data_IF_071918544169
#
_entry.id   IF_071918544169
#
_cell.length_a   1.000
_cell.length_b   1.000
_cell.length_c   1.000
_cell.angle_alpha   90.00
_cell.angle_beta   90.00
_cell.angle_gamma   90.00
#
_symmetry.space_group_name_H-M   'P 1'
#
loop_
_entity.id
_entity.type
_entity.pdbx_description
1 polymer ?
#
# COMPACT_ATOMS: atom_id res chain seq x y z
N UNK A 1 -9.81 -4.34 7.61
CA UNK A 1 -9.17 -3.68 6.38
C UNK A 1 -8.21 -2.79 7.35
N UNK A 2 -6.94 -2.98 7.13
CA UNK A 2 -5.53 -2.14 7.93
C UNK A 2 -5.32 -1.22 6.70
N UNK A 3 -5.47 0.31 7.96
CA UNK A 3 -5.17 1.26 6.60
C UNK A 3 -3.59 1.73 7.48
N UNK A 4 -2.47 1.87 6.53
CA UNK A 4 -1.07 1.88 7.14
C UNK A 4 -0.86 3.63 6.51
N UNK A 5 -0.45 4.52 7.23
CA UNK A 5 -0.01 5.58 6.74
C UNK A 5 1.89 5.69 6.41
N UNK A 6 1.65 5.69 4.79
CA UNK A 6 3.05 5.85 4.81
C UNK A 6 3.81 7.36 4.35
N UNK A 7 3.45 8.11 5.18
CA UNK A 7 3.70 9.89 4.66
C UNK A 7 5.35 9.61 5.16
N UNK A 8 5.63 9.21 6.13
CA UNK A 8 7.20 8.87 7.06
C UNK A 8 7.99 8.33 6.38
N UNK A 9 7.28 6.91 5.33
CA UNK A 9 8.13 6.11 4.62
C UNK A 9 9.37 6.68 3.71
N UNK A 10 10.80 7.05 4.13
CA UNK A 10 12.35 6.94 3.38
C UNK A 10 12.44 6.18 2.31
N UNK A 11 11.26 5.39 2.19
CA UNK A 11 11.90 4.18 0.92
C UNK A 11 10.66 4.17 -0.08
N UNK A 12 10.94 3.98 -1.30
CA UNK A 12 10.05 4.11 -2.13
C UNK A 12 8.88 3.01 -1.94
N UNK A 13 7.58 3.79 -2.49
CA UNK A 13 6.78 2.92 -2.56
C UNK A 13 6.62 1.72 -3.20
N UNK A 14 7.24 1.50 -4.43
CA UNK A 14 7.77 0.12 -5.02
C UNK A 14 7.83 -0.83 -4.27
N UNK A 15 8.87 -0.57 -3.36
CA UNK A 15 9.85 -1.71 -2.13
C UNK A 15 8.89 -2.00 -1.64
N UNK A 16 7.86 -1.26 -0.97
CA UNK A 16 7.08 -1.17 -0.02
C UNK A 16 5.88 -2.00 -0.41
N UNK A 17 5.33 -1.44 -1.15
CA UNK A 17 4.67 -2.70 -1.70
C UNK A 17 5.24 -3.81 -2.42
N UNK A 18 6.38 -4.20 -2.49
CA UNK A 18 6.65 -5.37 -3.05
C UNK A 18 7.11 -6.13 -1.85
N UNK A 19 7.28 -5.86 -0.64
CA UNK A 19 8.05 -6.31 0.50
C UNK A 19 6.68 -7.07 1.30
N UNK A 20 5.54 -5.85 1.08
CA UNK A 20 4.45 -6.18 1.34
C UNK A 20 3.57 -7.26 0.73
N UNK A 21 3.64 -7.39 -0.02
CA UNK A 21 2.98 -8.28 -1.03
C UNK A 21 3.61 -9.68 -1.08
N UNK A 22 5.25 -10.05 -0.72
CA UNK A 22 5.29 -10.84 -0.50
C UNK A 22 5.53 -11.68 0.63
N UNK A 23 5.31 -10.55 2.04
CA UNK A 23 5.35 -10.75 3.09
C UNK A 23 3.46 -11.25 3.89
N UNK A 24 2.43 -10.94 2.77
CA UNK A 24 1.32 -11.39 2.55
C UNK A 24 1.39 -12.65 2.01
N UNK A 25 1.86 -12.86 0.95
CA UNK A 25 2.09 -14.28 0.17
C UNK A 25 2.92 -15.00 0.97
N UNK A 26 3.61 -15.19 1.68
CA UNK A 26 4.41 -16.04 2.69
C UNK A 26 3.04 -16.27 3.97
N UNK A 27 2.52 -15.03 4.58
CA UNK A 27 1.78 -15.12 5.82
C UNK A 27 -0.23 -15.62 4.94
N UNK A 28 -0.47 -16.19 3.73
CA UNK A 28 -1.15 -16.61 2.96
C UNK A 28 -2.30 -15.64 3.16
N UNK A 29 -2.08 -14.42 3.07
CA UNK A 29 -3.18 -13.41 3.05
C UNK A 29 -3.30 -12.35 1.93
N UNK A 30 -4.14 -12.16 1.56
CA UNK A 30 -3.99 -10.88 0.08
C UNK A 30 -3.94 -9.47 0.69
N UNK A 31 -2.62 -8.85 0.33
CA UNK A 31 -2.27 -7.61 0.65
C UNK A 31 -2.62 -6.78 -0.61
N UNK A 32 -3.43 -5.26 -0.18
CA UNK A 32 -3.51 -4.23 -1.24
C UNK A 32 -3.22 -3.47 -0.65
N UNK A 33 -2.19 -2.43 -1.46
CA UNK A 33 -1.77 -1.63 -0.87
C UNK A 33 -1.88 -0.07 -2.14
N UNK A 34 -2.42 0.73 -1.93
CA UNK A 34 -2.69 1.93 -2.54
C UNK A 34 -2.20 3.18 -2.52
N UNK A 35 -1.74 3.94 -3.35
CA UNK A 35 -1.34 5.83 -2.81
C UNK A 35 -2.80 6.67 -2.80
N UNK A 36 -2.69 7.11 -1.47
CA UNK A 36 -3.66 7.81 -1.03
C UNK A 36 -4.13 8.96 -1.96
N UNK A 37 -3.21 9.43 -3.33
CA UNK A 37 -3.62 10.39 -4.32
C UNK A 37 -4.83 9.49 -5.26
N UNK A 38 -4.51 8.45 -5.47
CA UNK A 38 -5.20 7.51 -6.61
C UNK A 38 -6.72 7.72 -5.57
N UNK A 39 -7.11 7.53 -4.22
CA UNK A 39 -8.19 7.13 -3.45
C UNK A 39 -9.08 8.81 -4.16
N UNK A 40 -7.88 9.89 -3.52
CA UNK A 40 -8.60 11.10 -4.00
C UNK A 40 -9.13 11.62 -5.06
N UNK A 41 -8.33 10.80 -6.19
CA UNK A 41 -8.81 11.50 -7.91
C UNK A 41 -10.00 10.87 -8.38
N UNK A 42 -10.13 9.44 -7.43
CA UNK A 42 -11.41 8.67 -7.64
C UNK A 42 -12.60 9.68 -6.67
N UNK A 43 -12.20 10.39 -5.75
CA UNK A 43 -13.36 11.12 -5.30
C UNK A 43 -13.78 12.58 -5.98
N UNK A 44 -12.44 13.10 -6.27
CA UNK A 44 -12.62 14.75 -6.95
C UNK A 44 -13.55 14.27 -8.67
N UNK A 45 -14.31 13.14 -8.97
CA UNK A 45 -14.83 13.22 -10.44
C UNK A 45 -16.26 12.90 -10.04
#
# INVERSE_FOLDING_TARGET
IMMLDLKEANSDFDKIKSSLLDKGEELGVDVKIQREEIFNSMHTL
#
